data_IF_944091997704
#
_entry.id   IF_944091997704
#
_cell.length_a   1.000
_cell.length_b   1.000
_cell.length_c   1.000
_cell.angle_alpha   90.00
_cell.angle_beta   90.00
_cell.angle_gamma   90.00
#
_symmetry.space_group_name_H-M   'P 1'
#
loop_
_entity.id
_entity.type
_entity.pdbx_description
1 polymer ?
#
# COMPACT_ATOMS: atom_id res chain seq x y z
N UNK A 1 -9.60 -16.46 -15.02
CA UNK A 1 -8.62 -15.72 -15.82
C UNK A 1 -7.09 -16.92 -16.06
N UNK A 2 -6.60 -17.19 -15.61
CA UNK A 2 -5.27 -18.54 -15.77
C UNK A 2 -5.72 -19.57 -16.58
N UNK A 3 -6.91 -20.18 -16.12
CA UNK A 3 -7.79 -21.01 -16.68
C UNK A 3 -8.12 -21.03 -17.91
N UNK A 4 -8.84 -19.67 -17.91
CA UNK A 4 -9.69 -18.84 -19.20
C UNK A 4 -8.46 -18.61 -20.75
N UNK A 5 -7.57 -18.29 -19.73
CA UNK A 5 -6.21 -17.63 -20.93
C UNK A 5 -5.42 -19.50 -21.03
N UNK A 6 -5.56 -20.30 -20.54
CA UNK A 6 -5.25 -21.85 -20.54
C UNK A 6 -5.89 -22.31 -21.86
N UNK A 7 -7.29 -22.28 -21.88
CA UNK A 7 -8.50 -22.66 -22.40
C UNK A 7 -8.18 -22.76 -24.49
N UNK A 8 -7.58 -20.79 -24.41
CA UNK A 8 -7.31 -20.71 -25.29
C UNK A 8 -6.38 -20.99 -26.10
N UNK A 9 -5.68 -22.43 -25.40
CA UNK A 9 -4.61 -23.47 -26.13
C UNK A 9 -3.65 -22.19 -26.95
N UNK A 10 -3.05 -22.94 -28.27
CA UNK A 10 -2.06 -22.73 -29.22
C UNK A 10 -2.25 -21.41 -29.55
N UNK A 11 -3.45 -20.58 -29.18
CA UNK A 11 -3.39 -18.95 -29.40
C UNK A 11 -2.27 -18.11 -28.53
N UNK A 12 -2.18 -18.91 -27.54
CA UNK A 12 -1.79 -17.99 -26.53
C UNK A 12 -0.06 -17.87 -26.95
N UNK A 13 0.50 -16.95 -27.24
CA UNK A 13 1.50 -17.00 -27.35
C UNK A 13 2.78 -15.98 -26.42
N UNK A 14 2.19 -14.99 -25.75
CA UNK A 14 3.01 -14.39 -24.88
C UNK A 14 1.93 -14.33 -23.66
N UNK A 15 2.69 -14.59 -22.25
CA UNK A 15 1.80 -14.42 -21.26
C UNK A 15 2.73 -14.10 -20.27
N UNK A 16 2.16 -12.42 -19.53
CA UNK A 16 3.26 -11.90 -18.80
C UNK A 16 2.47 -11.65 -17.25
N UNK A 17 2.19 -11.95 -16.26
CA UNK A 17 1.80 -11.42 -14.82
C UNK A 17 2.43 -10.31 -14.43
N UNK A 18 2.02 -9.64 -14.03
CA UNK A 18 1.92 -7.84 -13.74
C UNK A 18 0.76 -8.23 -12.64
N UNK A 19 0.24 -8.54 -11.97
CA UNK A 19 -0.42 -8.53 -10.56
C UNK A 19 1.04 -9.32 -9.13
N UNK A 20 0.66 -8.39 -8.70
CA UNK A 20 1.81 -9.04 -7.39
C UNK A 20 1.21 -10.34 -6.64
N UNK A 21 2.56 -10.97 -5.95
CA UNK A 21 2.10 -12.26 -5.94
C UNK A 21 3.18 -12.97 -5.13
N UNK A 22 3.55 -13.80 -4.34
CA UNK A 22 4.79 -14.64 -3.61
C UNK A 22 5.32 -15.17 -4.99
N UNK A 23 6.89 -14.86 -4.88
CA UNK A 23 8.05 -16.11 -5.27
C UNK A 23 7.40 -17.32 -5.85
N UNK A 24 7.49 -17.68 -7.02
CA UNK A 24 7.06 -19.16 -7.43
C UNK A 24 5.92 -19.40 -8.09
N UNK A 25 4.99 -17.96 -8.08
CA UNK A 25 3.85 -18.54 -8.74
C UNK A 25 3.92 -18.60 -10.27
N UNK A 26 4.49 -17.96 -10.83
CA UNK A 26 5.15 -17.61 -12.26
C UNK A 26 5.06 -19.64 -12.76
N UNK A 27 6.14 -20.20 -11.87
CA UNK A 27 6.55 -21.48 -12.21
C UNK A 27 5.90 -22.11 -11.98
N UNK A 28 5.37 -22.08 -10.34
CA UNK A 28 4.58 -23.56 -9.30
C UNK A 28 2.81 -23.08 -10.12
N UNK A 29 2.43 -22.12 -10.41
CA UNK A 29 1.17 -22.25 -11.05
C UNK A 29 0.71 -21.68 -12.41
N UNK A 30 1.32 -20.93 -12.75
CA UNK A 30 1.13 -20.79 -14.33
C UNK A 30 1.95 -21.67 -15.15
N UNK A 31 3.05 -21.78 -15.14
CA UNK A 31 3.88 -22.62 -15.90
C UNK A 31 2.94 -24.17 -16.18
N UNK A 32 2.75 -24.94 -15.22
CA UNK A 32 1.50 -25.89 -15.24
C UNK A 32 0.70 -25.65 -15.99
N UNK A 33 0.39 -24.89 -15.23
CA UNK A 33 -1.91 -24.90 -16.14
C UNK A 33 -1.39 -24.44 -17.77
N UNK A 34 -0.60 -23.39 -18.11
CA UNK A 34 -0.18 -23.23 -19.59
C UNK A 34 0.11 -24.22 -20.59
N UNK A 35 0.78 -25.19 -19.63
CA UNK A 35 1.71 -26.29 -20.61
C UNK A 35 1.02 -27.82 -20.66
N UNK A 36 -0.37 -27.97 -19.79
CA UNK A 36 -1.13 -28.80 -19.33
C UNK A 36 -1.47 -29.69 -21.01
N UNK A 37 -1.65 -29.00 -22.25
CA UNK A 37 -1.89 -28.99 -23.34
C UNK A 37 -0.47 -29.89 -24.20
N UNK A 38 1.14 -29.90 -23.38
CA UNK A 38 1.90 -30.31 -23.88
C UNK A 38 2.95 -29.62 -24.47
N UNK A 39 2.51 -28.13 -24.79
CA UNK A 39 3.21 -27.44 -25.25
C UNK A 39 4.25 -27.07 -24.27
N UNK A 40 5.69 -26.61 -24.83
CA UNK A 40 7.32 -26.08 -24.45
C UNK A 40 7.18 -24.36 -23.95
N UNK A 41 7.46 -24.26 -22.99
CA UNK A 41 7.42 -22.81 -22.60
C UNK A 41 8.70 -22.69 -22.66
N UNK A 42 9.07 -21.49 -23.53
CA UNK A 42 10.27 -20.38 -24.19
C UNK A 42 10.54 -21.20 -25.69
N UNK A 43 9.72 -21.99 -26.57
CA UNK A 43 9.18 -22.32 -27.72
C UNK A 43 7.90 -21.98 -28.21
N UNK A 44 6.90 -22.77 -27.51
CA UNK A 44 5.63 -22.90 -28.57
C UNK A 44 4.83 -21.91 -27.73
N UNK A 45 5.07 -21.24 -26.56
CA UNK A 45 4.87 -19.71 -25.41
C UNK A 45 5.44 -19.38 -25.02
N UNK A 46 5.56 -18.35 -24.30
CA UNK A 46 6.47 -17.24 -23.84
C UNK A 46 5.56 -16.92 -22.39
N UNK A 47 6.53 -17.21 -21.03
CA UNK A 47 5.96 -16.90 -19.83
C UNK A 47 6.50 -16.10 -19.14
N UNK A 48 6.55 -14.56 -18.28
CA UNK A 48 7.18 -13.91 -17.61
C UNK A 48 6.32 -13.11 -16.72
N UNK A 49 6.90 -12.60 -16.15
CA UNK A 49 6.86 -11.71 -14.92
C UNK A 49 7.44 -10.50 -14.84
N UNK A 50 6.15 -9.08 -14.86
CA UNK A 50 6.91 -7.77 -14.86
C UNK A 50 5.70 -7.14 -13.83
N UNK A 51 6.55 -6.78 -12.76
CA UNK A 51 5.39 -6.07 -11.91
C UNK A 51 5.22 -5.11 -12.29
N UNK A 52 3.80 -4.08 -11.79
CA UNK A 52 3.24 -2.57 -11.57
C UNK A 52 4.36 -1.81 -10.63
N UNK A 53 4.65 -0.97 -10.97
CA UNK A 53 5.73 0.13 -10.38
C UNK A 53 5.19 1.43 -10.34
N UNK A 54 3.67 1.66 -11.47
CA UNK A 54 3.26 2.94 -10.96
C UNK A 54 2.96 3.27 -10.07
N UNK A 55 3.25 4.59 -9.39
CA UNK A 55 2.30 5.25 -8.23
C UNK A 55 1.20 6.36 -8.48
N UNK A 56 0.29 5.91 -8.46
CA UNK A 56 -1.16 6.46 -8.67
C UNK A 56 -1.45 8.06 -8.57
N UNK A 57 -1.69 9.17 -9.13
CA UNK A 57 -1.91 10.15 -9.17
C UNK A 57 0.01 11.37 -9.30
N UNK A 58 0.50 10.12 -9.59
CA UNK A 58 2.34 11.05 -9.75
C UNK A 58 2.35 11.32 -10.93
N UNK A 59 1.82 12.89 -11.43
CA UNK A 59 2.16 13.37 -12.65
C UNK A 59 3.74 13.26 -13.06
N UNK A 60 5.06 13.61 -11.90
CA UNK A 60 6.46 13.54 -12.57
C UNK A 60 6.89 12.04 -13.00
N UNK A 61 6.17 11.35 -12.85
CA UNK A 61 6.90 10.08 -13.27
C UNK A 61 6.46 9.41 -14.13
N UNK A 62 5.99 9.89 -15.59
CA UNK A 62 5.12 8.75 -16.53
C UNK A 62 5.34 7.90 -16.34
N UNK A 63 4.10 6.81 -16.71
CA UNK A 63 4.28 5.44 -16.65
C UNK A 63 5.90 4.51 -17.58
N UNK A 64 5.44 5.99 -18.80
CA UNK A 64 6.58 5.40 -19.85
C UNK A 64 8.19 5.38 -19.55
N UNK A 65 8.40 6.24 -18.62
CA UNK A 65 9.61 6.35 -18.05
C UNK A 65 10.06 5.97 -17.23
N UNK A 66 8.81 4.82 -16.06
CA UNK A 66 9.29 3.92 -15.47
C UNK A 66 10.06 2.94 -15.32
N UNK A 67 11.77 2.47 -14.99
CA UNK A 67 11.67 1.00 -15.77
C UNK A 67 11.10 -0.06 -15.17
N UNK A 68 10.78 -0.71 -16.34
CA UNK A 68 10.13 -1.92 -16.72
C UNK A 68 10.94 -3.32 -16.08
N UNK A 69 10.80 -3.59 -14.99
CA UNK A 69 11.70 -5.26 -14.63
C UNK A 69 10.58 -6.54 -15.34
N UNK A 70 11.96 -7.02 -15.67
CA UNK A 70 11.15 -8.55 -16.70
C UNK A 70 12.12 -9.64 -16.19
N UNK A 71 11.21 -10.72 -15.74
CA UNK A 71 11.94 -11.96 -15.56
C UNK A 71 11.19 -13.46 -16.07
N UNK A 72 11.28 -13.90 -17.27
CA UNK A 72 11.29 -14.51 -17.46
C UNK A 72 11.19 -16.27 -17.11
N UNK A 73 10.68 -17.51 -16.98
CA UNK A 73 10.80 -18.73 -16.95
C UNK A 73 12.25 -19.16 -17.53
N UNK A 74 12.82 -18.53 -19.06
CA UNK A 74 13.57 -18.92 -19.59
C UNK A 74 14.34 -17.49 -20.04
N UNK A 75 15.46 -17.43 -20.44
CA UNK A 75 16.14 -16.24 -21.05
C UNK A 75 15.30 -16.27 -22.43
N UNK A 76 14.88 -16.73 -23.27
CA UNK A 76 14.06 -16.38 -24.53
C UNK A 76 12.95 -15.68 -23.80
N UNK A 77 12.11 -16.37 -23.01
CA UNK A 77 10.91 -15.51 -22.06
C UNK A 77 10.99 -14.11 -21.80
N UNK A 78 12.10 -13.83 -21.23
CA UNK A 78 12.59 -12.82 -20.83
C UNK A 78 13.13 -11.38 -21.82
N UNK A 79 13.56 -12.25 -23.14
CA UNK A 79 14.30 -11.75 -24.35
C UNK A 79 12.41 -10.74 -24.95
N UNK A 80 11.45 -11.96 -24.92
CA UNK A 80 10.81 -11.95 -25.59
C UNK A 80 9.40 -10.85 -25.19
N UNK A 81 9.46 -10.80 -23.71
CA UNK A 81 8.38 -10.00 -23.00
C UNK A 81 9.36 -8.42 -22.85
N UNK A 82 10.55 -8.54 -22.96
CA UNK A 82 10.89 -7.38 -22.91
C UNK A 82 11.16 -6.59 -24.46
N UNK A 83 10.81 -7.46 -25.33
CA UNK A 83 10.69 -6.89 -27.17
C UNK A 83 9.36 -6.14 -26.62
N UNK A 84 7.90 -6.57 -26.48
CA UNK A 84 6.89 -6.52 -25.51
C UNK A 84 6.61 -5.18 -25.44
N UNK A 85 7.59 -5.12 -24.18
CA UNK A 85 7.18 -3.86 -23.94
C UNK A 85 8.15 -2.74 -24.05
N UNK A 86 9.34 -3.11 -24.74
CA UNK A 86 10.02 -1.85 -25.05
C UNK A 86 9.37 -1.06 -26.12
N UNK A 87 7.78 -0.84 -26.99
CA UNK A 87 6.94 -0.13 -27.61
C UNK A 87 6.46 0.75 -26.81
N UNK A 88 6.24 0.09 -25.40
CA UNK A 88 5.42 0.92 -24.21
C UNK A 88 6.45 1.67 -23.30
N UNK A 89 7.40 1.63 -22.92
CA UNK A 89 8.30 1.81 -21.70
C UNK A 89 9.48 2.16 -22.37
N UNK A 90 10.21 3.25 -22.04
CA UNK A 90 11.85 3.19 -22.02
C UNK A 90 12.57 2.34 -21.73
N UNK A 91 12.94 2.44 -20.62
CA UNK A 91 13.72 1.48 -19.97
C UNK A 91 13.28 -0.26 -19.28
N UNK A 92 13.74 -1.22 -19.78
CA UNK A 92 13.64 -2.01 -19.53
C UNK A 92 14.88 -2.85 -18.66
N UNK A 93 14.55 -3.87 -17.82
CA UNK A 93 15.14 -3.84 -16.74
C UNK A 93 15.16 -5.49 -16.54
N UNK A 94 15.78 -6.39 -17.38
CA UNK A 94 15.41 -7.86 -17.04
C UNK A 94 16.35 -8.37 -16.29
N UNK A 95 15.89 -9.31 -15.42
CA UNK A 95 16.59 -9.93 -14.53
C UNK A 95 16.46 -11.60 -14.65
N UNK A 96 17.21 -12.08 -14.17
CA UNK A 96 17.73 -13.50 -14.03
C UNK A 96 16.71 -14.73 -13.95
N UNK A 97 15.38 -14.54 -13.82
CA UNK A 97 14.10 -15.47 -13.72
C UNK A 97 12.57 -14.70 -13.40
N UNK A 98 11.21 -15.21 -13.90
CA UNK A 98 10.32 -14.58 -12.97
C UNK A 98 10.32 -14.40 -11.48
N UNK A 99 10.83 -16.03 -11.07
CA UNK A 99 11.25 -15.68 -9.55
C UNK A 99 11.47 -14.33 -8.47
N UNK A 100 12.78 -13.83 -9.57
CA UNK A 100 13.32 -12.57 -9.10
C UNK A 100 12.68 -11.24 -8.93
N UNK A 101 12.36 -11.31 -10.25
CA UNK A 101 11.06 -10.83 -10.70
C UNK A 101 9.85 -10.38 -9.51
N UNK A 102 8.94 -11.41 -9.19
CA UNK A 102 8.39 -11.36 -8.37
C UNK A 102 8.57 -11.18 -6.97
N UNK A 103 9.81 -11.33 -6.74
CA UNK A 103 10.76 -10.83 -5.48
C UNK A 103 11.18 -9.23 -5.09
N UNK A 104 11.61 -9.00 -6.49
CA UNK A 104 11.86 -7.30 -6.64
C UNK A 104 10.78 -6.68 -6.13
N UNK A 105 9.44 -6.95 -6.57
CA UNK A 105 8.26 -6.07 -6.04
C UNK A 105 7.68 -6.23 -4.55
N UNK A 106 8.07 -7.98 -4.36
CA UNK A 106 7.83 -7.64 -2.75
C UNK A 106 9.10 -6.91 -1.83
N UNK A 107 10.02 -7.09 -2.10
CA UNK A 107 11.05 -6.55 -1.77
C UNK A 107 10.79 -4.52 -1.37
N UNK A 108 10.23 -4.05 -2.92
CA UNK A 108 10.14 -2.45 -2.69
C UNK A 108 8.95 -2.10 -1.73
N UNK A 109 7.59 -3.26 -2.02
CA UNK A 109 6.64 -2.72 -0.95
C UNK A 109 7.19 -3.14 0.62
N UNK A 110 7.65 -4.08 0.92
CA UNK A 110 8.42 -4.36 2.04
C UNK A 110 9.27 -3.18 2.84
N UNK A 111 10.26 -2.94 2.13
CA UNK A 111 11.07 -1.63 2.25
C UNK A 111 10.42 -0.27 2.44
N UNK A 112 9.61 -0.21 2.19
CA UNK A 112 8.26 1.02 2.55
C UNK A 112 7.13 0.90 3.67
N UNK A 113 6.90 -0.32 3.78
CA UNK A 113 6.27 -0.36 4.99
C UNK A 113 6.61 -0.95 5.95
N UNK A 114 8.31 -1.73 6.48
CA UNK A 114 9.26 -1.34 7.16
C UNK A 114 9.34 -0.22 7.89
N UNK A 115 10.06 0.94 6.77
CA UNK A 115 10.19 2.15 6.77
C UNK A 115 9.43 2.79 7.38
N UNK A 116 7.99 3.01 7.20
CA UNK A 116 6.84 3.57 7.45
C UNK A 116 6.62 3.15 9.13
N UNK A 117 6.88 1.70 9.43
CA UNK A 117 6.43 1.00 10.68
C UNK A 117 7.67 1.56 11.37
N UNK A 118 8.77 1.79 11.20
CA UNK A 118 9.83 2.31 11.74
C UNK A 118 9.31 3.97 12.18
N UNK A 119 9.46 4.93 11.09
CA UNK A 119 9.09 6.13 11.52
C UNK A 119 7.54 6.06 12.47
N UNK A 120 6.62 5.49 11.97
CA UNK A 120 5.63 5.56 13.27
C UNK A 120 5.81 5.33 14.44
N UNK A 121 6.83 4.21 14.82
CA UNK A 121 7.31 4.40 16.15
C UNK A 121 8.24 5.29 16.14
N UNK A 122 8.86 5.74 16.04
CA UNK A 122 9.81 6.82 16.03
C UNK A 122 9.06 8.17 16.56
N UNK A 123 7.62 8.61 15.92
CA UNK A 123 6.55 9.23 16.91
C UNK A 123 6.03 9.01 17.63
N UNK A 124 5.47 8.13 18.31
CA UNK A 124 5.25 7.48 19.49
C UNK A 124 6.41 7.90 20.69
N UNK A 125 7.43 7.28 20.28
CA UNK A 125 8.66 7.62 21.32
C UNK A 125 9.25 9.22 21.04
N UNK A 126 9.29 9.76 20.33
CA UNK A 126 9.18 11.05 20.37
C UNK A 126 8.18 12.04 20.80
N UNK A 127 7.27 11.46 20.90
CA UNK A 127 6.00 12.52 21.84
C UNK A 127 5.80 12.00 22.92
N UNK A 128 6.85 10.65 23.58
CA UNK A 128 6.27 10.45 24.88
C UNK A 128 8.19 11.22 25.52
N UNK A 129 8.59 11.77 25.11
CA UNK A 129 10.15 11.95 25.08
C UNK A 129 10.37 13.76 25.11
N UNK A 130 8.30 14.53 24.23
CA UNK A 130 8.45 15.85 24.18
C UNK A 130 9.41 15.99 22.92
N UNK A 131 9.49 15.88 22.15
CA UNK A 131 10.80 16.27 20.58
C UNK A 131 9.52 15.86 19.52
N UNK A 132 9.83 17.14 18.95
CA UNK A 132 9.43 17.22 17.65
C UNK A 132 9.97 16.55 16.75
N UNK A 133 8.92 15.11 16.02
CA UNK A 133 9.06 14.33 14.94
C UNK A 133 9.73 14.77 13.60
N UNK A 134 9.17 15.36 13.67
CA UNK A 134 9.06 16.22 12.43
C UNK A 134 10.28 17.17 12.03
N UNK A 135 10.87 17.75 13.01
CA UNK A 135 12.28 18.47 13.39
C UNK A 135 13.55 17.42 13.07
N UNK A 136 13.10 16.38 13.79
CA UNK A 136 13.81 15.31 13.84
C UNK A 136 13.77 15.02 12.13
N UNK A 137 13.23 14.54 11.59
CA UNK A 137 13.14 13.91 10.62
C UNK A 137 13.73 15.03 9.53
N UNK A 138 13.18 16.52 9.43
CA UNK A 138 13.60 17.71 8.95
C UNK A 138 15.47 17.48 9.41
N UNK A 139 15.72 17.55 9.86
CA UNK A 139 17.31 17.39 10.29
C UNK A 139 18.05 16.47 9.80
N UNK A 140 17.56 15.01 10.13
CA UNK A 140 18.16 13.44 9.31
C UNK A 140 17.80 13.99 7.92
N UNK A 141 16.83 14.34 7.43
CA UNK A 141 16.72 14.91 5.84
C UNK A 141 18.05 15.38 5.42
N UNK A 142 18.60 15.70 5.53
CA UNK A 142 20.16 16.90 5.41
C UNK A 142 20.94 16.21 5.12
N UNK A 143 21.21 14.88 5.43
CA UNK A 143 22.15 13.67 5.29
C UNK A 143 21.74 13.33 3.79
N UNK A 144 22.98 13.01 2.94
CA UNK A 144 22.86 13.02 1.75
C UNK A 144 23.34 11.42 0.96
N UNK A 145 23.10 11.12 1.76
CA UNK A 145 23.81 9.65 1.97
C UNK A 145 22.69 8.41 3.35
N UNK A 146 22.36 7.46 2.70
CA UNK A 146 22.15 6.28 4.02
C UNK A 146 20.47 6.88 4.45
N UNK A 147 19.96 7.98 4.68
CA UNK A 147 18.59 8.10 4.52
C UNK A 147 17.77 8.78 3.87
N UNK A 148 17.00 7.96 3.85
CA UNK A 148 15.50 8.52 2.52
C UNK A 148 14.29 8.64 3.66
N UNK A 149 13.90 10.11 3.44
CA UNK A 149 13.15 10.62 4.44
C UNK A 149 11.51 9.10 4.27
N UNK A 150 10.85 9.16 5.05
CA UNK A 150 9.54 8.65 5.79
C UNK A 150 8.86 9.37 6.41
N UNK A 151 7.68 9.52 6.52
CA UNK A 151 6.77 10.61 7.61
C UNK A 151 5.68 9.74 8.36
N UNK A 152 5.29 9.75 9.37
CA UNK A 152 4.57 9.19 10.63
C UNK A 152 2.71 9.50 10.03
N UNK A 153 2.04 8.75 10.23
CA UNK A 153 0.66 8.64 9.68
C UNK A 153 0.03 7.71 10.51
N UNK A 154 -1.43 8.46 10.14
CA UNK A 154 -2.40 7.77 10.83
C UNK A 154 -2.53 5.91 10.89
N UNK A 155 -1.51 5.50 9.83
CA UNK A 155 -1.75 4.20 9.49
C UNK A 155 -1.13 3.80 8.30
N UNK A 156 -1.27 2.41 7.59
CA UNK A 156 -0.81 2.41 6.11
C UNK A 156 -2.59 2.23 5.70
N UNK A 157 -2.15 2.41 4.12
CA UNK A 157 -3.37 2.03 3.41
C UNK A 157 -3.19 1.67 1.85
N UNK A 158 -4.19 1.82 0.84
CA UNK A 158 -4.57 1.05 0.18
C UNK A 158 -4.21 -0.42 0.20
N UNK A 159 -4.61 -0.99 -0.97
CA UNK A 159 -4.26 -2.76 -1.30
C UNK A 159 -2.75 -3.03 -1.24
N UNK A 160 -1.58 -2.54 -1.72
CA UNK A 160 -0.11 -3.06 -1.88
C UNK A 160 0.37 -3.18 -0.85
N UNK A 161 0.62 -2.50 0.47
CA UNK A 161 1.37 -2.03 1.71
C UNK A 161 1.14 -2.45 3.04
N UNK A 162 -0.65 -2.99 3.02
CA UNK A 162 -0.82 -3.90 4.22
C UNK A 162 -0.77 -4.71 3.65
N UNK A 163 -0.44 -5.26 2.66
CA UNK A 163 -1.63 -7.09 2.24
C UNK A 163 -0.04 -7.74 1.62
N UNK A 164 1.08 -7.35 0.88
CA UNK A 164 1.80 -7.52 0.16
C UNK A 164 3.03 -8.39 0.83
N UNK A 165 3.42 -7.33 1.78
CA UNK A 165 4.59 -7.94 2.98
C UNK A 165 3.87 -9.41 3.39
N UNK A 166 2.44 -9.09 4.44
CA UNK A 166 2.17 -10.64 4.78
C UNK A 166 2.10 -11.80 3.69
N UNK A 167 2.08 -11.76 2.29
CA UNK A 167 2.06 -12.54 1.25
C UNK A 167 3.60 -12.97 1.58
N UNK A 168 4.37 -12.27 1.37
CA UNK A 168 5.60 -12.34 1.56
C UNK A 168 6.02 -12.82 3.04
N UNK A 169 5.37 -12.83 3.90
CA UNK A 169 5.70 -13.41 5.62
C UNK A 169 5.15 -14.82 5.31
N UNK A 170 3.81 -15.09 4.53
CA UNK A 170 3.35 -16.29 4.72
C UNK A 170 3.92 -17.46 3.80
N UNK A 171 4.82 -16.51 2.80
CA UNK A 171 5.40 -17.56 1.91
C UNK A 171 6.92 -18.47 2.69
N UNK A 172 7.54 -17.22 2.81
CA UNK A 172 8.70 -17.85 3.96
C UNK A 172 8.63 -18.42 4.84
N UNK A 173 7.65 -18.33 5.69
CA UNK A 173 7.01 -18.80 6.51
C UNK A 173 6.56 -20.65 6.37
N UNK A 174 6.05 -21.01 5.11
CA UNK A 174 6.34 -22.50 3.81
C UNK A 174 7.47 -22.88 4.25
N UNK A 175 8.53 -21.97 3.96
CA UNK A 175 10.30 -22.40 4.14
C UNK A 175 10.91 -22.61 5.26
N UNK A 176 10.07 -22.33 6.61
CA UNK A 176 10.04 -22.46 7.53
C UNK A 176 11.47 -21.41 8.75
N UNK A 177 11.47 -19.99 7.57
CA UNK A 177 11.40 -18.98 7.93
C UNK A 177 10.44 -17.98 8.98
N UNK A 178 11.04 -17.56 9.49
CA UNK A 178 10.47 -16.53 10.02
C UNK A 178 10.66 -14.61 9.84
N UNK A 179 9.82 -14.15 9.33
CA UNK A 179 10.26 -12.60 8.61
C UNK A 179 10.04 -11.76 9.92
N UNK A 180 10.53 -11.73 10.96
CA UNK A 180 10.23 -10.85 12.21
C UNK A 180 10.29 -8.90 11.67
N UNK A 181 11.39 -8.57 10.70
CA UNK A 181 10.77 -7.19 10.68
C UNK A 181 9.41 -7.14 9.86
N UNK A 182 9.10 -7.82 8.89
CA UNK A 182 7.65 -7.61 8.66
C UNK A 182 6.65 -7.64 9.38
N UNK A 183 6.80 -8.48 10.89
CA UNK A 183 5.64 -8.64 11.78
C UNK A 183 5.75 -7.68 12.04
N UNK A 184 6.83 -7.09 12.64
CA UNK A 184 7.34 -6.26 14.03
C UNK A 184 6.19 -4.85 12.71
N UNK A 185 6.34 -4.33 11.80
CA UNK A 185 6.08 -3.48 11.18
C UNK A 185 4.67 -2.85 10.79
N UNK A 186 3.91 -4.64 10.86
CA UNK A 186 2.86 -4.96 10.40
C UNK A 186 1.92 -4.09 11.77
N UNK A 187 2.60 -4.83 12.81
CA UNK A 187 2.15 -4.81 14.24
C UNK A 187 2.21 -2.76 14.63
N UNK A 188 3.06 -2.49 14.56
CA UNK A 188 3.48 -1.23 14.57
C UNK A 188 1.92 -0.09 14.32
N UNK A 189 2.24 -0.50 12.32
CA UNK A 189 1.25 0.25 11.58
C UNK A 189 0.06 0.29 11.58
N UNK A 190 -0.40 -1.28 12.11
CA UNK A 190 -1.96 -1.31 12.73
C UNK A 190 -2.44 -0.78 14.19
N UNK A 191 -1.39 -0.51 14.89
CA UNK A 191 -1.65 0.14 15.96
C UNK A 191 -1.82 1.69 15.59
N UNK A 192 -1.57 2.32 14.19
CA UNK A 192 -1.52 3.91 14.81
C UNK A 192 -2.52 4.30 14.75
N UNK A 193 -4.12 3.45 14.03
CA UNK A 193 -5.43 3.91 14.23
C UNK A 193 -5.52 4.55 15.74
N UNK A 194 -5.26 3.12 16.17
CA UNK A 194 -6.27 3.28 17.71
C UNK A 194 -5.20 4.44 18.48
N UNK A 195 -3.49 4.74 18.31
CA UNK A 195 -3.06 6.01 18.58
C UNK A 195 -3.77 7.06 18.26
N UNK A 196 -4.18 7.02 17.05
CA UNK A 196 -4.71 8.44 16.61
C UNK A 196 -6.09 9.05 17.28
N UNK A 197 -6.64 7.94 17.81
CA UNK A 197 -7.77 7.78 18.66
C UNK A 197 -7.78 8.28 20.62
N UNK A 198 -6.28 7.42 20.71
CA UNK A 198 -6.08 7.98 22.13
C UNK A 198 -5.59 9.31 22.01
N UNK A 199 -4.83 9.95 20.94
CA UNK A 199 -4.59 11.42 20.54
C UNK A 199 -5.56 12.38 20.80
N UNK A 200 -6.79 12.33 20.24
CA UNK A 200 -7.86 12.95 20.22
C UNK A 200 -8.36 12.79 22.08
N UNK A 201 -8.75 11.69 22.15
CA UNK A 201 -9.28 11.57 23.26
C UNK A 201 -8.13 12.65 24.80
N UNK A 202 -7.14 12.46 24.44
CA UNK A 202 -6.21 13.50 25.49
C UNK A 202 -6.17 14.76 24.96
N UNK A 203 -6.46 15.09 23.78
CA UNK A 203 -6.55 16.53 23.76
C UNK A 203 -8.29 17.16 23.80
N UNK A 204 -9.37 15.94 23.82
CA UNK A 204 -10.50 16.17 24.63
C UNK A 204 -10.49 16.76 26.21
N UNK A 205 -9.64 15.39 26.51
CA UNK A 205 -9.61 15.42 28.10
C UNK A 205 -9.48 16.91 28.68
N UNK A 206 -8.22 17.26 27.96
CA UNK A 206 -7.42 18.48 28.50
C UNK A 206 -8.74 19.76 27.77
N UNK A 207 -9.63 19.51 27.26
CA UNK A 207 -10.65 20.63 27.05
C UNK A 207 -11.69 20.26 28.11
N UNK A 208 -11.85 19.37 28.90
CA UNK A 208 -12.94 18.56 29.98
C UNK A 208 -13.87 17.67 28.93
N UNK A 209 -13.66 17.49 27.82
CA UNK A 209 -14.76 17.06 27.10
C UNK A 209 -13.94 15.36 26.66
N UNK A 210 -15.32 14.76 26.85
CA UNK A 210 -14.91 13.36 26.55
C UNK A 210 -15.37 13.15 25.34
N UNK A 211 -14.79 11.59 24.75
CA UNK A 211 -14.96 11.03 23.05
C UNK A 211 -16.59 10.97 23.01
N UNK A 212 -17.46 10.30 23.52
CA UNK A 212 -18.57 10.25 24.37
C UNK A 212 -19.27 11.49 23.92
N UNK A 213 -20.14 11.97 22.50
CA UNK A 213 -21.25 12.77 22.55
C UNK A 213 -20.28 14.24 21.91
N UNK A 214 -18.99 14.14 22.07
CA UNK A 214 -17.90 14.98 21.04
C UNK A 214 -18.21 14.96 19.37
N UNK A 215 -18.27 16.08 19.21
CA UNK A 215 -18.68 15.98 17.89
C UNK A 215 -16.91 15.97 16.79
N UNK A 216 -16.79 15.35 16.36
CA UNK A 216 -15.79 15.23 15.12
C UNK A 216 -15.69 15.50 14.20
N UNK A 217 -14.79 16.49 13.23
CA UNK A 217 -14.84 16.40 11.80
C UNK A 217 -13.15 15.77 11.32
N UNK A 218 -13.30 14.55 10.82
CA UNK A 218 -12.90 14.51 9.89
C UNK A 218 -12.21 14.62 8.46
N UNK A 219 -11.35 15.05 8.17
CA UNK A 219 -10.65 15.62 6.59
C UNK A 219 -9.94 14.85 6.12
N UNK A 220 -10.25 14.03 5.45
CA UNK A 220 -9.77 12.65 4.30
C UNK A 220 -10.09 11.79 4.75
N UNK A 221 -10.72 10.79 4.17
CA UNK A 221 -11.32 9.33 4.60
C UNK A 221 -10.29 8.17 3.42
N UNK A 222 -9.96 9.01 2.35
CA UNK A 222 -9.26 8.56 0.53
C UNK A 222 -7.71 7.95 1.39
N UNK A 223 -7.39 6.70 1.26
CA UNK A 223 -6.08 6.21 1.89
C UNK A 223 -4.33 7.23 1.61
N UNK A 224 -4.80 8.04 0.53
CA UNK A 224 -3.89 8.70 -0.36
C UNK A 224 -4.34 9.80 -0.52
N UNK A 225 -3.62 11.02 -0.69
CA UNK A 225 -4.19 12.70 -1.11
C UNK A 225 -4.20 12.39 -2.54
N UNK A 226 -5.09 12.98 -3.43
CA UNK A 226 -5.80 13.56 -4.64
C UNK A 226 -6.32 11.85 -4.74
N UNK A 227 -6.60 11.39 -4.20
CA UNK A 227 -7.26 9.89 -4.99
C UNK A 227 -8.61 9.66 -4.14
N UNK A 228 -9.45 8.80 -4.65
CA UNK A 228 -10.49 8.45 -4.13
C UNK A 228 -11.28 7.58 -3.73
N UNK A 229 -10.11 6.36 -3.64
CA UNK A 229 -9.83 4.99 -3.24
C UNK A 229 -9.73 5.39 -1.52
N UNK A 230 -10.65 4.05 -1.14
CA UNK A 230 -11.05 4.32 0.22
C UNK A 230 -10.41 2.60 0.99
N UNK A 231 -10.09 1.66 -0.12
CA UNK A 231 -9.76 0.72 0.48
C UNK A 231 -8.28 0.51 1.53
N UNK A 232 -8.82 -0.12 2.69
CA UNK A 232 -7.60 -0.14 3.78
C UNK A 232 -7.21 1.12 4.44
N UNK A 233 -7.93 2.07 4.21
CA UNK A 233 -7.84 3.37 4.66
C UNK A 233 -7.80 3.49 6.07
N UNK A 234 -6.70 3.94 6.57
CA UNK A 234 -6.58 4.22 7.99
C UNK A 234 -8.15 5.78 8.98
N UNK A 235 -8.57 5.60 7.83
CA UNK A 235 -9.41 6.37 8.71
C UNK A 235 -11.08 5.46 8.44
N UNK A 236 -11.04 4.49 8.18
CA UNK A 236 -11.55 3.31 8.24
C UNK A 236 -11.89 2.62 10.13
N UNK A 237 -10.47 2.44 10.08
CA UNK A 237 -10.31 2.48 11.48
C UNK A 237 -10.43 3.51 13.00
N UNK A 238 -9.83 4.38 12.58
CA UNK A 238 -10.39 5.55 13.46
C UNK A 238 -12.19 5.87 13.36
N UNK A 239 -12.63 5.98 12.21
CA UNK A 239 -13.99 6.07 12.89
C UNK A 239 -14.70 5.05 13.02
N UNK A 240 -14.64 3.87 12.68
CA UNK A 240 -14.94 2.46 13.34
C UNK A 240 -14.88 3.18 15.22
N UNK A 241 -13.82 3.15 15.46
CA UNK A 241 -12.83 3.57 17.10
C UNK A 241 -13.82 4.64 17.48
N UNK A 242 -14.08 5.85 17.03
CA UNK A 242 -14.66 6.24 17.41
C UNK A 242 -16.19 6.64 17.56
N UNK A 243 -16.96 5.96 16.74
CA UNK A 243 -17.99 5.12 16.60
C UNK A 243 -18.57 4.52 17.60
N UNK A 244 -17.73 3.64 17.99
CA UNK A 244 -18.13 2.40 19.45
C UNK A 244 -17.84 3.32 20.20
N UNK A 245 -16.99 4.27 20.49
CA UNK A 245 -16.96 5.52 21.99
C UNK A 245 -18.41 5.98 21.60
N UNK A 246 -19.35 5.92 21.16
CA UNK A 246 -20.16 7.17 21.06
C UNK A 246 -20.13 8.34 20.53
N UNK A 247 -19.51 8.60 19.95
CA UNK A 247 -18.91 10.02 19.37
C UNK A 247 -19.74 10.55 18.21
N UNK A 248 -19.84 11.60 17.77
CA UNK A 248 -20.48 12.11 16.33
C UNK A 248 -19.81 12.52 15.51
N UNK A 249 -19.41 11.17 14.75
CA UNK A 249 -18.10 11.88 13.85
C UNK A 249 -19.17 12.76 12.11
N UNK A 250 -18.24 13.22 11.46
CA UNK A 250 -18.80 14.40 10.44
C UNK A 250 -17.51 14.34 9.51
N UNK A 251 -17.84 14.03 8.28
CA UNK A 251 -16.22 13.67 7.17
C UNK A 251 -16.20 14.72 6.48
N UNK A 252 -15.05 14.93 5.57
CA UNK A 252 -15.32 15.82 4.47
C UNK A 252 -14.15 14.95 3.74
N UNK A 253 -14.45 14.81 2.87
CA UNK A 253 -13.41 14.37 1.73
C UNK A 253 -13.76 15.24 0.14
N UNK A 254 -12.72 15.48 -0.57
CA UNK A 254 -13.69 16.38 -2.11
C UNK A 254 -13.59 14.98 -2.84
N UNK A 255 -13.47 14.07 -2.75
CA UNK A 255 -13.27 12.62 -3.45
C UNK A 255 -13.85 11.95 -3.24
N UNK A 256 -14.17 11.83 -2.23
CA UNK A 256 -15.15 10.31 -1.89
C UNK A 256 -16.88 11.23 -1.34
N UNK A 257 -17.96 11.22 -1.89
CA UNK A 257 -19.21 11.75 -2.12
C UNK A 257 -19.61 10.80 -0.36
N UNK A 258 -19.56 9.70 -0.63
CA UNK A 258 -19.98 8.69 0.28
C UNK A 258 -18.80 7.60 1.08
N UNK A 259 -18.88 7.36 2.30
CA UNK A 259 -17.99 6.77 2.85
C UNK A 259 -18.28 5.13 3.59
N UNK A 260 -18.48 4.43 3.19
CA UNK A 260 -19.04 3.04 3.66
C UNK A 260 -18.20 2.11 3.76
N UNK A 261 -18.01 1.58 5.13
CA UNK A 261 -17.00 0.53 6.07
C UNK A 261 -17.46 -0.28 7.14
N UNK A 262 -17.61 -1.38 7.03
CA UNK A 262 -17.47 -2.24 8.30
C UNK A 262 -19.44 -1.88 8.48
N UNK A 263 -19.78 -1.07 9.90
CA UNK A 263 -20.83 -0.99 9.96
C UNK A 263 -21.57 0.01 9.71
N UNK A 264 -20.51 1.17 9.47
CA UNK A 264 -21.40 2.46 8.74
C UNK A 264 -21.06 3.18 7.54
N UNK A 265 -22.09 3.84 6.99
CA UNK A 265 -21.90 4.42 5.88
C UNK A 265 -22.15 5.80 6.49
N UNK A 266 -21.79 7.11 6.16
CA UNK A 266 -21.38 8.69 6.20
C UNK A 266 -21.73 8.85 4.69
N UNK A 267 -21.90 10.59 4.69
CA UNK A 267 -21.96 11.15 3.88
C UNK A 267 -20.88 12.50 3.68
N UNK A 268 -20.29 12.81 2.61
CA UNK A 268 -19.35 14.06 3.00
C UNK A 268 -20.06 15.26 3.77
N UNK A 269 -19.39 15.88 4.21
CA UNK A 269 -20.23 17.03 4.46
C UNK A 269 -19.34 18.27 3.90
N UNK A 270 -20.20 19.17 3.76
CA UNK A 270 -19.03 20.38 3.23
C UNK A 270 -18.99 20.87 4.05
N UNK A 271 -16.99 21.46 3.76
CA UNK A 271 -16.28 21.76 4.15
C UNK A 271 -16.36 23.64 4.37
N UNK A 272 -17.28 24.16 4.86
CA UNK A 272 -17.20 25.57 5.56
C UNK A 272 -16.75 25.40 7.19
N UNK A 273 -16.30 27.08 7.27
CA UNK A 273 -15.87 27.84 8.73
C UNK A 273 -17.21 27.05 9.27
N UNK A 274 -18.47 27.40 9.16
CA UNK A 274 -19.29 27.15 10.15
C UNK A 274 -19.18 25.71 10.74
N UNK A 275 -19.14 24.85 9.77
CA UNK A 275 -19.02 23.58 10.13
C UNK A 275 -18.43 22.95 10.96
N UNK A 276 -16.62 23.44 10.82
CA UNK A 276 -15.29 23.26 11.53
C UNK A 276 -16.23 23.95 12.76
N UNK A 277 -16.65 25.54 12.81
CA UNK A 277 -16.57 25.86 14.31
C UNK A 277 -17.54 25.21 15.15
N UNK A 278 -18.39 24.09 14.59
CA UNK A 278 -19.32 23.15 15.32
C UNK A 278 -18.78 22.10 16.72
N UNK A 279 -17.20 21.72 15.75
CA UNK A 279 -16.60 20.35 16.02
C UNK A 279 -15.84 20.70 17.07
N UNK A 280 -16.04 19.76 18.23
CA UNK A 280 -15.07 20.04 19.48
C UNK A 280 -13.68 18.90 19.18
N UNK A 281 -13.46 18.46 17.39
CA UNK A 281 -12.27 18.14 17.54
C UNK A 281 -11.94 17.64 15.81
N UNK A 282 -10.72 18.89 14.77
CA UNK A 282 -10.58 18.66 14.37
C UNK A 282 -9.65 17.56 13.76
N UNK A 283 -9.64 16.63 12.84
CA UNK A 283 -8.85 15.97 12.95
C UNK A 283 -8.58 15.69 11.11
N UNK A 284 -7.13 15.58 10.57
CA UNK A 284 -7.00 15.34 9.22
C UNK A 284 -5.97 14.15 9.11
N UNK A 285 -6.49 13.40 8.50
CA UNK A 285 -6.56 11.82 8.11
C UNK A 285 -5.44 11.87 6.86
N UNK A 286 -6.20 12.39 5.82
CA UNK A 286 -5.63 13.03 4.38
C UNK A 286 -5.62 14.31 4.15
N UNK A 287 -4.46 14.59 3.99
CA UNK A 287 -3.42 15.27 2.75
C UNK A 287 -3.54 15.85 1.66
N UNK A 288 -5.03 16.36 1.54
CA UNK A 288 -5.67 16.49 0.04
C UNK A 288 -5.04 18.41 -0.15
#
# INVERSE_FOLDING_TARGET
AAEEIAGHGKNVKVVVLESTTYPGTSEEVLLPLLSRDGRKVGRDFFLAFSPERVDPGNEKYPTRKIPKIIGGITPQCTRTAARLYSHAVDNIVPVSSARVAEMVKLLENTFRSVNIGLINEMALMCHQMEIDVWEVIRGASTKPFGYIPFYPGPGLGGHCLPIDPLYLSWKARLSKFNPRFIELASEINESMPAYVVTRITDILNGKRKSVKGSKIFILGVAYKRDVSDTRESPAIEVITRLLERDARVYYNDPHVPVFSANHFRLKSVELTAANLKKADCVVIITDH
#
